data_IF_625634840263
#
_entry.id   IF_625634840263
#
_cell.length_a   1.000
_cell.length_b   1.000
_cell.length_c   1.000
_cell.angle_alpha   90.00
_cell.angle_beta   90.00
_cell.angle_gamma   90.00
#
_symmetry.space_group_name_H-M   'P 1'
#
loop_
_entity.id
_entity.type
_entity.pdbx_description
1 polymer ?
#
# COMPACT_ATOMS: atom_id res chain seq x y z
N UNK A 1 2.41 -7.72 5.05
CA UNK A 1 1.86 -8.68 4.01
C UNK A 1 2.65 -8.45 2.61
N UNK A 2 2.88 -9.36 2.21
CA UNK A 2 3.30 -9.56 0.75
C UNK A 2 2.13 -9.06 -0.66
N UNK A 3 2.61 -8.55 -1.66
CA UNK A 3 1.40 -8.71 -2.78
C UNK A 3 0.77 -9.52 -3.43
N UNK A 4 0.90 -10.62 -3.19
CA UNK A 4 0.25 -11.63 -2.61
C UNK A 4 -1.32 -11.86 -2.35
N UNK A 5 -1.21 -11.03 -1.43
CA UNK A 5 -2.44 -11.14 -0.61
C UNK A 5 -3.65 -9.95 -0.92
N UNK A 6 -4.58 -9.84 -1.64
CA UNK A 6 -5.69 -8.94 -1.57
C UNK A 6 -6.10 -8.36 -0.38
N UNK A 7 -5.93 -6.74 -0.40
CA UNK A 7 -6.12 -6.02 0.85
C UNK A 7 -7.47 -6.06 1.29
N UNK A 8 -8.79 -6.37 0.85
CA UNK A 8 -10.07 -6.57 0.78
C UNK A 8 -10.32 -7.59 1.39
N UNK A 9 -9.65 -8.95 0.43
CA UNK A 9 -9.94 -10.18 1.40
C UNK A 9 -9.32 -10.33 2.51
N UNK A 10 -8.24 -9.85 2.69
CA UNK A 10 -7.32 -9.66 3.96
C UNK A 10 -8.03 -9.19 5.42
N UNK A 11 -8.88 -7.85 4.79
CA UNK A 11 -9.49 -7.20 5.83
C UNK A 11 -10.76 -8.16 6.15
N UNK A 12 -11.53 -8.94 5.25
CA UNK A 12 -12.42 -9.63 5.75
C UNK A 12 -12.33 -10.69 6.09
N UNK A 13 -11.08 -11.25 6.16
CA UNK A 13 -10.57 -12.31 6.92
C UNK A 13 -10.24 -11.76 8.31
N UNK A 14 -9.62 -10.99 8.50
CA UNK A 14 -9.56 -9.98 9.79
C UNK A 14 -10.59 -10.11 10.65
N UNK A 15 -11.82 -9.45 10.26
CA UNK A 15 -13.16 -9.32 11.02
C UNK A 15 -13.09 -8.42 11.44
N UNK A 16 -13.81 -8.83 12.80
CA UNK A 16 -13.43 -7.50 14.34
C UNK A 16 -12.13 -7.69 14.54
N UNK A 17 -11.35 -9.15 14.73
CA UNK A 17 -10.00 -8.61 15.61
C UNK A 17 -9.02 -7.91 15.31
N UNK A 18 -8.40 -7.31 16.71
CA UNK A 18 -7.81 -6.19 16.57
C UNK A 18 -6.63 -6.32 16.49
N UNK A 19 -6.40 -6.70 15.03
CA UNK A 19 -5.39 -6.40 14.07
C UNK A 19 -4.54 -5.35 13.19
N UNK A 20 -3.87 -5.02 13.01
CA UNK A 20 -3.35 -3.97 12.29
C UNK A 20 -2.38 -5.01 11.00
N UNK A 21 -2.73 -4.42 9.55
CA UNK A 21 -1.97 -4.52 8.66
C UNK A 21 -0.61 -3.67 8.51
N UNK A 22 0.46 -4.30 7.96
CA UNK A 22 1.29 -3.72 7.32
C UNK A 22 1.47 -4.00 5.78
N UNK A 23 2.12 -3.19 4.68
CA UNK A 23 2.28 -3.79 3.72
C UNK A 23 0.82 -2.95 2.54
N UNK A 24 1.53 -3.70 1.31
CA UNK A 24 1.51 -4.54 0.53
C UNK A 24 2.13 -4.52 -0.71
N UNK A 25 2.37 -3.53 -1.48
CA UNK A 25 2.75 -3.04 -2.93
C UNK A 25 3.94 -4.14 -2.74
N UNK A 26 3.85 -4.56 -4.14
CA UNK A 26 5.36 -5.11 -4.97
C UNK A 26 6.49 -3.97 -5.14
N UNK A 27 7.54 -4.33 -4.60
CA UNK A 27 8.75 -3.49 -5.07
C UNK A 27 8.64 -3.67 -6.40
N UNK A 28 8.34 -4.18 -7.14
CA UNK A 28 8.71 -4.10 -8.85
C UNK A 28 7.26 -2.86 -9.01
N UNK A 29 6.85 -2.87 -8.42
CA UNK A 29 5.79 -1.44 -8.87
C UNK A 29 6.43 -0.09 -8.70
N UNK A 30 7.67 0.08 -8.39
CA UNK A 30 8.35 1.20 -8.46
C UNK A 30 9.44 1.48 -9.73
N UNK A 31 9.64 0.15 -10.62
CA UNK A 31 9.93 0.59 -11.70
C UNK A 31 8.85 0.80 -12.68
N UNK A 32 7.57 0.85 -12.70
CA UNK A 32 6.83 1.41 -13.59
C UNK A 32 6.54 2.62 -14.04
N UNK A 33 5.15 3.42 -14.13
CA UNK A 33 5.03 4.70 -14.38
C UNK A 33 4.65 4.86 -12.98
N UNK A 34 4.61 6.36 -13.15
CA UNK A 34 3.96 7.47 -11.90
C UNK A 34 2.61 6.73 -11.56
N UNK A 35 1.49 6.49 -12.73
CA UNK A 35 0.08 6.30 -13.17
C UNK A 35 0.27 4.60 -12.60
N UNK A 36 1.01 3.67 -12.54
CA UNK A 36 1.20 2.50 -12.60
C UNK A 36 1.27 2.25 -10.33
N UNK A 37 2.08 3.45 -10.06
CA UNK A 37 2.31 3.49 -8.45
C UNK A 37 1.34 3.61 -7.98
N UNK A 38 0.18 4.95 -8.77
CA UNK A 38 -0.69 5.62 -8.07
C UNK A 38 -1.71 4.48 -7.85
N UNK A 39 -1.77 4.09 -9.03
CA UNK A 39 -3.01 2.64 -9.04
C UNK A 39 -2.81 1.72 -7.98
N UNK A 40 -1.35 0.87 -7.78
CA UNK A 40 -1.04 0.36 -6.14
C UNK A 40 -1.58 0.61 -5.31
N UNK A 41 -1.12 1.84 -5.13
CA UNK A 41 -1.60 3.39 -4.08
C UNK A 41 -2.90 2.72 -3.71
N UNK A 42 -3.78 3.11 -4.69
CA UNK A 42 -5.12 3.18 -4.43
C UNK A 42 -5.85 1.76 -4.54
N UNK A 43 -5.11 0.91 -4.94
CA UNK A 43 -5.35 -0.40 -4.30
C UNK A 43 -5.53 -1.13 -2.92
N UNK A 44 -3.99 -0.39 -2.53
CA UNK A 44 -4.12 -0.43 -1.14
C UNK A 44 -5.07 0.05 0.11
N UNK A 45 -4.94 1.66 -0.67
CA UNK A 45 -5.74 2.34 0.28
C UNK A 45 -7.16 1.87 0.22
N UNK A 46 -7.74 1.51 -0.66
CA UNK A 46 -9.28 1.07 -1.04
C UNK A 46 -9.36 -0.12 -0.16
N UNK A 47 -8.33 -0.84 0.13
CA UNK A 47 -8.29 -2.33 0.75
C UNK A 47 -8.29 -2.05 2.04
N UNK A 48 -7.18 -1.57 2.69
CA UNK A 48 -6.76 -1.38 3.94
C UNK A 48 -6.99 -0.11 4.77
N UNK A 49 -7.39 0.97 4.08
CA UNK A 49 -7.28 1.94 4.50
C UNK A 49 -9.18 2.32 4.97
N UNK A 50 -9.90 1.02 5.59
CA UNK A 50 -11.20 1.26 5.66
C UNK A 50 -11.65 0.68 7.07
N UNK A 51 -12.39 1.65 8.00
CA UNK A 51 -12.76 1.23 9.79
C UNK A 51 -11.57 1.89 10.46
N UNK A 52 -11.90 1.95 11.51
CA UNK A 52 -11.08 2.23 12.32
C UNK A 52 -10.06 1.36 12.87
N UNK A 53 -9.31 0.49 12.16
CA UNK A 53 -8.70 -0.82 12.78
C UNK A 53 -6.88 -0.31 12.75
N UNK A 54 -6.50 0.65 11.89
CA UNK A 54 -5.43 1.16 11.48
C UNK A 54 -4.94 0.01 10.36
N UNK A 55 -3.50 0.83 9.70
CA UNK A 55 -2.79 0.54 8.64
C UNK A 55 -1.58 1.18 8.53
N UNK A 56 -0.67 0.23 8.61
CA UNK A 56 0.51 0.92 7.65
C UNK A 56 1.35 0.18 6.63
N UNK A 57 1.29 1.46 5.77
CA UNK A 57 1.26 1.32 4.71
C UNK A 57 3.12 1.02 4.62
N UNK A 58 2.99 0.32 3.74
CA UNK A 58 4.76 -0.62 2.94
C UNK A 58 4.66 -1.38 1.73
N UNK A 59 5.86 -1.03 1.11
CA UNK A 59 5.90 -2.38 0.55
C UNK A 59 5.66 -3.92 0.75
N UNK A 60 5.71 -4.88 0.25
CA UNK A 60 5.69 -6.25 0.46
C UNK A 60 7.11 -6.70 0.97
N UNK A 61 8.12 -6.15 0.47
CA UNK A 61 9.29 -7.00 0.37
C UNK A 61 10.55 -5.57 0.50
N UNK A 62 11.24 -5.93 0.83
CA UNK A 62 12.37 -5.16 0.04
C UNK A 62 12.61 -4.37 -1.06
N UNK A 63 13.04 -2.89 -0.98
CA UNK A 63 12.96 -1.91 -1.95
C UNK A 63 14.86 -2.59 -2.62
N UNK A 64 14.72 -2.52 -4.01
CA UNK A 64 15.81 -3.27 -4.82
C UNK A 64 16.68 -2.07 -5.27
N UNK A 65 17.79 -2.02 -4.96
CA UNK A 65 18.71 -1.00 -5.66
C UNK A 65 18.67 -0.34 -7.02
N UNK A 66 17.79 -0.81 -8.06
CA UNK A 66 17.81 0.47 -9.47
C UNK A 66 16.43 1.05 -9.29
N UNK A 67 15.69 1.40 -7.88
CA UNK A 67 14.23 1.70 -7.93
C UNK A 67 15.31 2.99 -8.38
N UNK A 68 13.99 3.80 -8.84
CA UNK A 68 14.72 5.54 -8.64
C UNK A 68 13.73 5.76 -7.97
N UNK A 69 14.83 7.05 -6.95
CA UNK A 69 14.01 7.48 -5.61
C UNK A 69 12.85 8.47 -5.80
N UNK A 70 12.86 9.24 -7.02
CA UNK A 70 11.56 10.02 -7.57
C UNK A 70 10.13 8.88 -7.54
N UNK A 71 10.09 8.12 -7.83
CA UNK A 71 9.36 6.78 -8.13
C UNK A 71 8.81 6.17 -6.48
N UNK A 72 9.92 5.97 -5.65
CA UNK A 72 9.41 5.91 -4.09
C UNK A 72 8.74 7.31 -3.52
N UNK A 73 9.08 8.11 -3.42
CA UNK A 73 8.82 9.40 -3.57
C UNK A 73 7.50 9.44 -3.72
N UNK A 74 7.04 9.51 -5.32
CA UNK A 74 5.74 9.34 -5.31
C UNK A 74 4.94 8.76 -4.91
N UNK A 75 5.59 7.53 -4.67
CA UNK A 75 4.47 6.11 -3.71
C UNK A 75 4.35 7.10 -2.41
N UNK A 76 5.09 7.60 -1.81
CA UNK A 76 4.93 7.90 -0.25
C UNK A 76 4.14 9.52 -0.77
N UNK A 77 4.36 9.82 -1.11
CA UNK A 77 2.72 11.05 -1.57
C UNK A 77 1.67 10.93 -1.89
N UNK A 78 1.66 10.22 -2.97
CA UNK A 78 0.30 9.67 -2.94
C UNK A 78 -0.38 8.82 -2.23
N UNK A 79 0.47 7.89 -0.75
CA UNK A 79 -0.08 7.58 0.30
C UNK A 79 -0.63 8.49 0.89
N UNK A 80 0.19 9.57 1.59
CA UNK A 80 -0.75 10.63 2.33
C UNK A 80 -1.50 11.70 1.71
N UNK A 81 -1.36 11.58 0.05
CA UNK A 81 -2.70 12.45 -0.68
C UNK A 81 -4.15 11.30 -0.42
N UNK A 82 -3.74 10.56 -0.45
CA UNK A 82 -5.19 10.03 -0.28
C UNK A 82 -5.56 9.41 1.15
N UNK A 83 -5.18 9.16 2.03
CA UNK A 83 -5.35 8.89 3.57
C UNK A 83 -5.63 10.44 4.48
N UNK A 84 -5.62 11.20 4.03
CA UNK A 84 -5.07 12.49 4.91
C UNK A 84 -6.76 12.86 5.18
N UNK A 85 -6.96 12.89 6.59
CA UNK A 85 -8.14 13.05 7.29
C UNK A 85 -8.70 14.52 7.15
N UNK A 86 -10.02 14.83 6.31
CA UNK A 86 -10.84 15.84 5.94
C UNK A 86 -10.70 16.66 7.46
#
# INVERSE_FOLDING_TARGET
>A
MDWLHDPKEAVKIRGDRNIVFQGNADPGVLYGTKEAITKAVEEMVEGFWVGNKGWIANLGHGITPGVNPDHLKHYFEEIHRLTKKN
#
